data_IF_475831551620
#
_entry.id   IF_475831551620
#
_cell.length_a   1.000
_cell.length_b   1.000
_cell.length_c   1.000
_cell.angle_alpha   90.00
_cell.angle_beta   90.00
_cell.angle_gamma   90.00
#
_symmetry.space_group_name_H-M   'P 1'
#
loop_
_entity.id
_entity.type
_entity.pdbx_description
1 polymer ?
#
# COMPACT_ATOMS: atom_id res chain seq x y z
N UNK A 1 5.66 -64.17 58.19
CA UNK A 1 7.35 -64.11 58.73
C UNK A 1 7.75 -62.94 57.47
N UNK A 2 8.88 -62.35 57.48
CA UNK A 2 9.47 -61.26 57.40
C UNK A 2 10.50 -61.57 56.18
N UNK A 3 10.24 -60.41 55.35
CA UNK A 3 11.77 -59.76 54.62
C UNK A 3 12.50 -60.42 53.58
N UNK A 4 13.17 -59.90 52.83
CA UNK A 4 12.89 -58.62 52.24
C UNK A 4 13.53 -59.14 50.27
N UNK A 5 14.06 -58.29 49.82
CA UNK A 5 15.24 -57.99 48.57
C UNK A 5 14.98 -57.02 47.38
N UNK A 6 15.70 -55.93 47.33
CA UNK A 6 15.81 -55.04 46.85
C UNK A 6 16.54 -55.82 45.14
N UNK A 7 16.05 -54.69 44.47
CA UNK A 7 16.84 -55.40 43.18
C UNK A 7 16.70 -53.67 42.17
N UNK A 8 18.29 -53.34 41.96
CA UNK A 8 18.91 -52.90 41.01
C UNK A 8 18.68 -51.86 40.01
N UNK A 9 18.99 -51.14 39.94
CA UNK A 9 19.62 -50.60 38.61
C UNK A 9 19.51 -49.63 37.55
N UNK A 10 19.99 -48.49 37.05
CA UNK A 10 19.65 -47.48 36.04
C UNK A 10 19.32 -47.79 34.64
N UNK A 11 18.48 -47.48 34.12
CA UNK A 11 18.39 -47.63 32.74
C UNK A 11 18.56 -46.19 32.09
N UNK A 12 19.86 -46.00 31.36
CA UNK A 12 19.59 -44.91 30.57
C UNK A 12 18.78 -44.34 29.61
N UNK A 13 17.91 -42.94 29.64
CA UNK A 13 17.26 -42.84 29.01
C UNK A 13 17.67 -42.00 27.71
N UNK A 14 17.29 -43.26 26.45
CA UNK A 14 18.17 -42.91 24.96
C UNK A 14 17.91 -41.83 24.32
N UNK A 15 18.32 -40.82 24.23
CA UNK A 15 17.70 -39.66 23.73
C UNK A 15 17.73 -39.56 21.72
N UNK A 16 16.82 -39.37 21.38
CA UNK A 16 17.01 -39.85 20.42
C UNK A 16 17.41 -38.56 19.00
N UNK A 17 18.85 -39.08 18.47
CA UNK A 17 19.17 -38.04 17.93
C UNK A 17 18.16 -36.61 17.10
N UNK A 18 18.40 -35.55 17.46
CA UNK A 18 17.52 -34.51 17.26
C UNK A 18 18.17 -34.01 15.59
N UNK A 19 18.99 -34.55 14.92
CA UNK A 19 19.54 -34.02 13.67
C UNK A 19 18.18 -33.99 12.55
N UNK A 20 18.07 -33.11 12.71
CA UNK A 20 16.81 -33.06 11.50
C UNK A 20 17.60 -32.20 10.22
N UNK A 21 17.55 -33.80 9.49
CA UNK A 21 18.36 -33.19 7.87
C UNK A 21 17.70 -32.32 7.48
N UNK A 22 18.84 -31.68 7.11
CA UNK A 22 18.36 -29.62 6.32
C UNK A 22 18.20 -30.67 4.26
N UNK A 23 16.99 -31.29 4.62
CA UNK A 23 16.81 -31.71 2.91
C UNK A 23 16.15 -30.68 2.68
N UNK A 24 16.64 -29.46 1.95
CA UNK A 24 16.64 -28.76 1.46
C UNK A 24 14.98 -28.63 0.24
N UNK A 25 13.91 -28.83 0.98
CA UNK A 25 12.49 -29.63 0.37
C UNK A 25 11.98 -27.90 -1.00
N UNK A 26 12.63 -26.88 -1.09
CA UNK A 26 12.69 -25.94 -1.73
C UNK A 26 13.31 -25.81 -3.24
N UNK A 27 14.39 -27.00 -2.81
CA UNK A 27 15.33 -27.30 -4.37
C UNK A 27 14.38 -28.75 -5.25
N UNK A 28 13.95 -29.58 -4.92
CA UNK A 28 12.81 -30.62 -5.08
C UNK A 28 11.65 -30.85 -5.68
N UNK A 29 11.28 -29.34 -5.68
CA UNK A 29 10.23 -28.64 -6.26
C UNK A 29 9.87 -28.78 -7.47
N UNK A 30 9.02 -29.97 -8.20
CA UNK A 30 9.34 -29.71 -9.91
C UNK A 30 9.00 -28.12 -10.32
N UNK A 31 9.56 -27.40 -11.76
CA UNK A 31 9.67 -26.20 -11.96
C UNK A 31 8.20 -25.90 -12.41
N UNK A 32 7.52 -24.92 -11.80
CA UNK A 32 6.17 -24.81 -12.65
C UNK A 32 6.66 -25.05 -13.80
N UNK A 33 5.77 -25.33 -14.32
CA UNK A 33 5.44 -25.16 -16.08
C UNK A 33 5.57 -23.24 -16.99
N UNK A 34 5.96 -22.93 -17.67
CA UNK A 34 6.08 -21.48 -18.10
C UNK A 34 4.02 -21.29 -18.23
N UNK A 35 4.24 -20.41 -18.05
CA UNK A 35 2.54 -19.64 -18.18
C UNK A 35 2.72 -19.55 -19.40
N UNK A 36 1.92 -19.68 -20.49
CA UNK A 36 1.83 -19.84 -21.73
C UNK A 36 1.75 -18.44 -22.36
N UNK A 37 2.87 -17.92 -22.78
CA UNK A 37 2.48 -16.56 -23.68
C UNK A 37 1.95 -16.41 -25.06
N UNK A 38 1.05 -17.67 -25.29
CA UNK A 38 0.34 -18.30 -26.50
C UNK A 38 -0.95 -17.64 -26.91
N UNK A 39 -1.55 -17.11 -25.85
CA UNK A 39 -2.74 -16.39 -26.39
C UNK A 39 -2.69 -14.75 -26.31
N UNK A 40 -1.68 -13.91 -26.09
CA UNK A 40 -1.53 -12.76 -26.26
C UNK A 40 -0.70 -12.53 -27.65
N UNK A 41 -1.74 -12.65 -28.85
CA UNK A 41 -1.28 -12.29 -29.94
C UNK A 41 -2.45 -11.12 -29.99
N UNK A 42 -2.14 -9.74 -29.93
CA UNK A 42 -3.09 -8.69 -29.67
C UNK A 42 -3.65 -8.73 -31.29
N UNK A 43 -4.89 -8.33 -31.87
CA UNK A 43 -5.34 -8.16 -33.06
C UNK A 43 -4.04 -7.12 -33.85
N UNK A 44 -4.12 -7.29 -34.87
CA UNK A 44 -3.25 -6.01 -35.20
C UNK A 44 -4.24 -4.64 -35.16
N UNK A 45 -3.47 -3.66 -34.91
CA UNK A 45 -4.36 -2.19 -34.44
C UNK A 45 -4.42 -1.56 -36.08
N UNK A 46 -5.69 -1.88 -36.48
CA UNK A 46 -5.83 -1.19 -37.99
C UNK A 46 -6.15 0.00 -36.95
N UNK A 47 -5.08 0.80 -37.32
CA UNK A 47 -4.87 2.25 -36.88
C UNK A 47 -5.72 3.09 -38.01
N UNK A 48 -7.29 3.12 -37.70
CA UNK A 48 -7.75 3.99 -38.27
C UNK A 48 -7.63 5.39 -37.63
N UNK A 49 -7.10 6.06 -38.31
CA UNK A 49 -7.07 7.99 -37.63
C UNK A 49 -8.40 8.28 -37.45
N UNK A 50 -8.75 8.30 -36.78
CA UNK A 50 -9.65 8.74 -35.69
C UNK A 50 -8.70 9.92 -34.50
N UNK A 51 -8.85 11.14 -35.38
CA UNK A 51 -8.22 12.16 -34.25
C UNK A 51 -8.53 11.75 -32.34
N UNK A 52 -7.58 11.13 -31.97
CA UNK A 52 -7.85 10.80 -30.71
C UNK A 52 -6.90 11.46 -29.84
N UNK A 53 -6.81 12.61 -30.16
CA UNK A 53 -6.36 13.60 -28.83
C UNK A 53 -6.86 13.13 -27.84
N UNK A 54 -6.38 12.95 -26.67
CA UNK A 54 -7.69 12.82 -25.34
C UNK A 54 -8.03 14.20 -25.40
N UNK A 55 -9.84 14.65 -25.65
CA UNK A 55 -9.93 15.87 -25.10
C UNK A 55 -10.38 16.22 -24.45
N UNK A 56 -9.60 16.72 -23.10
CA UNK A 56 -9.56 17.75 -22.42
C UNK A 56 -10.75 17.57 -21.45
N UNK A 57 -10.73 16.61 -20.31
CA UNK A 57 -11.99 16.05 -19.97
C UNK A 57 -11.43 16.23 -18.07
N UNK A 58 -10.92 17.39 -17.95
CA UNK A 58 -11.64 18.92 -18.08
C UNK A 58 -10.66 20.15 -17.72
N UNK A 59 -10.74 21.32 -18.11
CA UNK A 59 -10.14 22.80 -18.04
C UNK A 59 -8.91 22.71 -17.00
N UNK A 60 -7.75 21.92 -17.54
CA UNK A 60 -6.53 23.07 -16.85
C UNK A 60 -6.14 23.02 -18.00
N UNK A 61 -5.97 24.55 -17.92
CA UNK A 61 -5.15 24.88 -19.26
C UNK A 61 -4.04 25.69 -18.40
N UNK A 62 -3.62 25.86 -17.30
CA UNK A 62 -2.67 26.72 -16.64
C UNK A 62 -2.22 25.70 -15.33
N UNK A 63 -0.85 25.92 -15.34
CA UNK A 63 0.07 25.30 -14.35
C UNK A 63 -0.52 25.27 -13.19
N UNK A 64 -0.79 26.68 -12.52
CA UNK A 64 -1.69 27.20 -11.20
C UNK A 64 -3.00 25.90 -11.15
N UNK A 65 -3.36 26.40 -12.23
CA UNK A 65 -4.75 25.02 -11.92
C UNK A 65 -5.00 23.77 -11.97
N UNK A 66 -3.34 23.22 -12.81
CA UNK A 66 -3.27 22.02 -12.01
C UNK A 66 -2.61 21.79 -10.51
N UNK A 67 -2.12 22.60 -10.52
CA UNK A 67 -1.22 22.60 -8.68
C UNK A 67 -2.88 22.59 -7.97
N UNK A 68 -3.31 23.76 -7.84
CA UNK A 68 -4.93 23.87 -7.29
C UNK A 68 -5.33 22.78 -6.95
N UNK A 69 -5.70 22.37 -8.66
CA UNK A 69 -6.89 20.99 -9.03
C UNK A 69 -5.84 19.57 -7.88
N UNK A 70 -4.98 19.49 -7.77
CA UNK A 70 -4.64 18.25 -6.80
C UNK A 70 -4.30 18.51 -5.53
N UNK A 71 -5.00 19.74 -5.43
CA UNK A 71 -4.73 19.89 -3.72
C UNK A 71 -3.45 20.06 -3.32
N UNK A 72 -3.80 19.69 -1.49
CA UNK A 72 -2.37 19.49 -0.51
C UNK A 72 -1.84 20.98 -0.23
N UNK A 73 -2.48 22.12 -0.76
CA UNK A 73 -1.38 23.29 -0.47
C UNK A 73 -0.01 23.34 -1.61
N UNK A 74 -0.53 22.92 -2.73
CA UNK A 74 0.58 22.41 -3.69
C UNK A 74 0.60 23.53 -4.50
N UNK A 75 -0.34 24.71 -4.62
CA UNK A 75 -0.41 26.10 -5.29
C UNK A 75 0.85 27.17 -4.72
N UNK A 76 1.01 27.02 -3.20
CA UNK A 76 1.73 27.60 -2.33
C UNK A 76 2.91 27.76 -2.16
N UNK A 77 3.54 26.55 -2.81
CA UNK A 77 4.60 25.56 -2.66
C UNK A 77 5.37 25.38 -3.94
N UNK A 78 5.03 25.36 -5.05
CA UNK A 78 5.41 25.71 -5.77
C UNK A 78 4.69 26.90 -7.05
N UNK A 79 5.69 27.69 -7.83
CA UNK A 79 4.77 28.67 -8.54
C UNK A 79 5.61 28.62 -9.74
N UNK A 80 4.96 28.18 -10.69
CA UNK A 80 5.44 27.69 -12.18
C UNK A 80 4.14 28.52 -12.95
N UNK A 81 5.05 30.07 -14.16
CA UNK A 81 4.11 30.00 -14.69
C UNK A 81 3.72 29.12 -15.89
N UNK A 82 4.58 28.35 -16.33
CA UNK A 82 4.91 27.97 -17.93
C UNK A 82 5.03 26.28 -17.52
N UNK A 83 4.26 25.43 -18.20
CA UNK A 83 4.24 24.31 -18.80
C UNK A 83 5.47 23.41 -18.46
N UNK A 84 5.98 24.46 -19.49
CA UNK A 84 7.55 23.71 -19.62
C UNK A 84 7.82 23.46 -18.36
N UNK A 85 7.93 24.73 -17.89
CA UNK A 85 9.02 24.14 -16.63
C UNK A 85 8.79 23.70 -15.50
N UNK A 86 7.15 23.54 -15.21
CA UNK A 86 6.81 22.53 -14.32
C UNK A 86 7.23 21.00 -14.28
N UNK A 87 7.27 20.58 -16.20
CA UNK A 87 7.32 19.47 -16.58
C UNK A 87 9.07 18.82 -16.72
N UNK A 88 9.72 19.97 -16.98
CA UNK A 88 11.07 20.30 -16.61
C UNK A 88 11.84 19.97 -15.47
N UNK A 89 11.43 20.38 -14.52
CA UNK A 89 11.69 20.35 -12.66
C UNK A 89 12.00 18.67 -12.49
N UNK A 90 12.97 18.44 -11.89
CA UNK A 90 13.11 17.18 -11.38
C UNK A 90 13.00 17.36 -9.70
N UNK A 91 13.01 16.43 -9.10
CA UNK A 91 12.65 16.21 -7.59
C UNK A 91 14.41 17.10 -7.04
N UNK A 92 15.68 16.93 -7.60
CA UNK A 92 16.27 17.80 -7.17
C UNK A 92 16.07 19.41 -7.07
N UNK A 93 15.17 19.70 -8.10
CA UNK A 93 15.17 21.04 -7.99
C UNK A 93 14.38 21.37 -7.34
N UNK A 94 13.32 20.56 -7.16
CA UNK A 94 12.10 21.00 -6.38
C UNK A 94 12.70 20.46 -4.51
N UNK A 95 13.93 20.20 -4.51
CA UNK A 95 14.96 19.88 -3.28
C UNK A 95 15.25 21.23 -2.85
N UNK A 96 15.62 21.78 -4.13
CA UNK A 96 16.62 23.45 -4.14
C UNK A 96 15.82 24.10 -4.10
N UNK A 97 14.79 24.46 -4.18
CA UNK A 97 13.35 25.38 -4.36
C UNK A 97 12.61 24.78 -2.56
N UNK A 98 13.72 24.22 -1.77
CA UNK A 98 12.96 24.10 0.00
C UNK A 98 11.86 22.92 -0.19
N UNK A 99 11.48 22.20 -1.30
CA UNK A 99 9.96 21.39 -0.62
C UNK A 99 10.09 20.30 0.22
N UNK A 100 9.37 19.96 0.69
CA UNK A 100 9.15 18.89 1.66
C UNK A 100 9.22 17.59 1.01
N UNK A 101 9.94 16.20 1.05
CA UNK A 101 9.99 15.50 0.65
C UNK A 101 8.54 14.95 0.52
N UNK A 102 7.54 15.09 1.17
CA UNK A 102 6.45 14.01 0.47
C UNK A 102 5.60 15.18 -0.07
N UNK A 103 5.90 16.45 -0.72
CA UNK A 103 5.26 17.39 -1.59
C UNK A 103 5.81 17.42 -2.38
N UNK A 104 7.52 16.96 -2.75
CA UNK A 104 7.80 16.42 -4.02
C UNK A 104 7.46 15.02 -4.80
N UNK A 105 7.79 14.57 -3.85
CA UNK A 105 6.82 12.62 -3.89
C UNK A 105 5.51 13.03 -4.86
N UNK A 106 4.77 13.82 -4.02
CA UNK A 106 3.50 14.01 -4.44
C UNK A 106 3.26 14.22 -6.19
N UNK A 107 3.97 15.49 -6.11
CA UNK A 107 3.69 16.57 -6.95
C UNK A 107 3.79 15.97 -8.11
N UNK A 108 5.61 15.10 -8.46
CA UNK A 108 6.17 14.07 -9.23
C UNK A 108 5.16 12.63 -9.36
N UNK A 109 4.43 12.21 -8.57
CA UNK A 109 3.61 11.25 -9.24
C UNK A 109 2.26 11.52 -9.72
N UNK A 110 1.81 12.93 -9.01
CA UNK A 110 0.23 13.65 -9.53
C UNK A 110 0.78 14.16 -11.15
N UNK A 111 1.87 14.26 -11.71
CA UNK A 111 2.66 14.20 -13.17
C UNK A 111 2.52 13.22 -13.86
N UNK A 112 3.19 12.38 -13.35
CA UNK A 112 2.91 10.76 -14.02
C UNK A 112 1.60 10.16 -14.38
N UNK A 113 0.74 10.77 -13.56
CA UNK A 113 -0.51 10.16 -13.39
C UNK A 113 -1.42 10.70 -14.67
N UNK A 114 -1.20 12.32 -14.76
CA UNK A 114 -1.38 13.09 -15.67
C UNK A 114 -1.16 12.71 -16.67
N UNK A 115 0.04 12.40 -16.71
CA UNK A 115 0.66 11.93 -18.29
C UNK A 115 0.10 10.75 -18.89
N UNK A 116 -0.03 10.30 -17.90
CA UNK A 116 -1.13 8.34 -18.08
C UNK A 116 -2.13 8.88 -18.53
N UNK A 117 -2.48 9.81 -18.73
CA UNK A 117 -4.20 10.34 -19.15
C UNK A 117 -5.27 10.27 -17.89
N UNK A 118 -4.91 9.86 -16.50
CA UNK A 118 -6.14 9.70 -15.37
C UNK A 118 -6.21 10.96 -15.14
N UNK A 119 -7.65 10.95 -15.24
CA UNK A 119 -8.31 12.49 -14.76
C UNK A 119 -8.01 12.73 -13.29
N UNK A 120 -8.01 14.16 -12.78
CA UNK A 120 -7.13 14.54 -11.70
C UNK A 120 -8.16 14.04 -10.74
N UNK A 121 -9.19 14.11 -10.68
CA UNK A 121 -10.27 13.67 -9.56
C UNK A 121 -10.11 12.39 -9.28
N UNK A 122 -9.73 11.47 -9.63
CA UNK A 122 -9.89 9.98 -9.77
C UNK A 122 -8.51 9.77 -8.45
N UNK A 123 -7.65 10.60 -8.30
CA UNK A 123 -6.61 10.32 -7.89
C UNK A 123 -6.13 11.42 -6.61
N UNK A 124 -6.47 12.64 -7.21
CA UNK A 124 -5.83 13.99 -5.94
C UNK A 124 -7.08 13.42 -4.12
N UNK A 125 -7.50 12.50 -4.86
CA UNK A 125 -9.07 12.89 -3.61
C UNK A 125 -9.70 11.76 -3.44
N UNK A 126 -8.36 10.85 -2.82
CA UNK A 126 -9.19 9.66 -2.15
C UNK A 126 -9.89 10.25 -0.43
N UNK A 127 -11.25 9.93 -0.28
CA UNK A 127 -11.80 10.58 1.06
C UNK A 127 -10.97 9.55 1.76
N UNK A 128 -10.70 10.05 3.00
CA UNK A 128 -9.68 9.75 4.15
C UNK A 128 -10.54 8.61 4.67
N UNK A 129 -10.27 7.37 4.54
CA UNK A 129 -10.77 6.06 4.58
C UNK A 129 -11.45 6.50 6.78
N UNK A 130 -12.72 6.09 7.11
CA UNK A 130 -13.65 6.63 8.49
C UNK A 130 -12.47 5.93 9.12
N UNK A 131 -11.82 6.41 10.29
CA UNK A 131 -11.14 6.03 11.57
C UNK A 131 -12.07 5.06 11.80
N UNK A 132 -11.53 3.91 11.80
CA UNK A 132 -11.83 2.80 12.40
C UNK A 132 -11.45 2.72 14.17
N UNK A 133 -12.47 2.50 14.73
CA UNK A 133 -12.75 2.63 16.15
C UNK A 133 -12.11 1.54 16.41
N UNK A 134 -10.83 1.47 17.02
CA UNK A 134 -10.24 -0.17 17.27
C UNK A 134 -9.97 0.31 18.91
N UNK A 135 -11.40 -0.34 19.28
CA UNK A 135 -11.33 -0.47 21.11
C UNK A 135 -11.01 -0.86 22.00
N UNK A 136 -10.45 -0.27 23.13
CA UNK A 136 -9.70 -0.55 24.53
C UNK A 136 -10.15 -1.28 25.09
N UNK A 137 -11.35 -2.70 24.22
CA UNK A 137 -12.15 -3.90 24.95
C UNK A 137 -13.73 -2.98 25.29
N UNK A 138 -14.21 -4.05 25.71
CA UNK A 138 -15.38 -3.54 25.97
C UNK A 138 -15.83 -2.05 27.00
N UNK A 139 -14.80 -2.38 27.55
CA UNK A 139 -15.06 -0.44 28.49
C UNK A 139 -14.80 0.67 27.57
N UNK A 140 -14.85 1.02 26.65
CA UNK A 140 -14.59 2.10 26.03
C UNK A 140 -14.88 1.59 24.30
N UNK A 141 -15.84 2.26 23.66
CA UNK A 141 -16.51 2.28 22.57
C UNK A 141 -16.56 3.54 21.92
N UNK A 142 -16.52 4.21 20.84
CA UNK A 142 -16.66 5.37 20.41
C UNK A 142 -15.94 6.50 21.05
N UNK A 143 -15.30 6.55 21.38
CA UNK A 143 -14.47 7.37 22.36
C UNK A 143 -15.39 7.20 23.97
N UNK A 144 -16.00 6.70 24.20
CA UNK A 144 -16.91 7.06 25.75
C UNK A 144 -16.27 5.59 26.16
N UNK A 145 -16.02 5.74 27.82
CA UNK A 145 -15.89 4.73 28.62
C UNK A 145 -17.61 4.30 29.01
N UNK A 146 -17.57 3.23 28.75
CA UNK A 146 -18.99 2.60 28.78
C UNK A 146 -18.96 1.64 30.22
N UNK A 147 -19.32 2.44 31.21
CA UNK A 147 -19.37 1.54 32.66
C UNK A 147 -20.28 0.49 32.63
N UNK A 148 -20.36 -0.75 32.48
CA UNK A 148 -21.44 -1.51 32.29
C UNK A 148 -22.35 -0.99 33.90
N UNK A 149 -23.65 -0.56 33.09
CA UNK A 149 -23.97 0.46 34.12
C UNK A 149 -25.29 -0.93 34.41
N UNK A 150 -24.56 -1.52 35.91
CA UNK A 150 -25.52 -3.12 36.24
C UNK A 150 -27.15 -1.84 36.45
N UNK A 151 -28.10 -2.27 35.42
CA UNK A 151 -29.24 -1.68 36.23
C UNK A 151 -29.91 -2.78 37.25
N UNK A 152 -29.55 -2.23 38.31
CA UNK A 152 -30.22 -2.81 39.53
C UNK A 152 -31.84 -2.34 39.29
N UNK A 153 -32.46 -4.04 39.19
CA UNK A 153 -34.16 -3.31 38.59
C UNK A 153 -34.38 -2.63 40.25
N UNK A 154 -35.16 -1.61 39.78
CA UNK A 154 -36.25 -1.27 40.57
C UNK A 154 -37.63 -1.48 39.41
N UNK A 155 -38.10 -2.59 40.34
CA UNK A 155 -39.42 -2.29 41.12
C UNK A 155 -39.94 -3.74 41.46
#
# INVERSE_FOLDING_TARGET
MFIPLGSTSRLCAAVPPLTRSLVNRAASRPVPPPRGIENFLPPAPTHELTDTTPRIAGSIATPADFLKAIGRASETKVTVEKWEELWRMSGQDMKKAGLAVRDRRYILWCMEKYRSGLPIESFAHEPRPKKTVRGWGPSVQNGKRIRSRRLKDRK
#
